data_IF_442789658284
#
_entry.id   IF_442789658284
#
_cell.length_a   1.000
_cell.length_b   1.000
_cell.length_c   1.000
_cell.angle_alpha   90.00
_cell.angle_beta   90.00
_cell.angle_gamma   90.00
#
_symmetry.space_group_name_H-M   'P 1'
#
loop_
_entity.id
_entity.type
_entity.pdbx_description
1 polymer ?
#
# COMPACT_ATOMS: atom_id res chain seq x y z
N UNK A 1 27.40 1.07 -18.86
CA UNK A 1 27.00 1.37 -17.78
C UNK A 1 26.06 0.65 -17.30
N UNK A 2 25.97 -0.75 -17.24
CA UNK A 2 25.04 -1.64 -16.97
C UNK A 2 25.78 -3.05 -16.58
N UNK A 3 26.88 -3.10 -17.20
CA UNK A 3 27.43 -4.19 -16.75
C UNK A 3 28.09 -4.21 -15.60
N UNK A 4 28.86 -2.65 -14.93
CA UNK A 4 28.76 -2.16 -13.22
C UNK A 4 27.90 -2.77 -12.41
N UNK A 5 26.77 -3.12 -12.22
CA UNK A 5 25.74 -3.32 -11.49
C UNK A 5 24.88 -4.57 -11.81
N UNK A 6 24.88 -5.24 -12.95
CA UNK A 6 24.81 -7.12 -13.30
C UNK A 6 25.21 -7.49 -13.94
N UNK A 7 25.48 -8.99 -13.37
CA UNK A 7 26.49 -10.11 -13.82
C UNK A 7 26.15 -10.18 -15.41
N UNK A 8 26.00 -9.47 -16.19
CA UNK A 8 25.94 -9.75 -17.91
C UNK A 8 27.01 -9.79 -18.44
N UNK A 9 27.07 -11.03 -19.12
CA UNK A 9 28.34 -11.05 -20.03
C UNK A 9 28.72 -10.04 -21.13
N UNK A 10 29.89 -9.62 -21.48
CA UNK A 10 30.03 -8.18 -22.51
C UNK A 10 29.40 -8.46 -23.70
N UNK A 11 28.61 -9.47 -23.98
CA UNK A 11 28.05 -9.82 -25.28
C UNK A 11 26.98 -9.45 -25.44
N UNK A 12 26.21 -9.02 -24.09
CA UNK A 12 24.45 -9.56 -24.25
C UNK A 12 24.28 -8.01 -24.55
N UNK A 13 23.35 -7.47 -25.44
CA UNK A 13 22.89 -6.68 -25.70
C UNK A 13 22.06 -5.87 -25.04
N UNK A 14 21.63 -4.93 -24.50
CA UNK A 14 20.69 -4.66 -23.63
C UNK A 14 18.79 -4.87 -24.02
N UNK A 15 19.11 -4.73 -25.48
CA UNK A 15 17.73 -5.26 -26.08
C UNK A 15 17.62 -6.47 -25.86
N UNK A 16 18.57 -7.35 -25.44
CA UNK A 16 18.32 -9.39 -25.10
C UNK A 16 18.31 -8.92 -23.37
N UNK A 17 18.74 -8.50 -22.83
CA UNK A 17 18.47 -8.30 -21.50
C UNK A 17 17.14 -8.17 -21.07
N UNK A 18 16.95 -6.54 -21.87
CA UNK A 18 14.82 -6.80 -21.87
C UNK A 18 14.30 -7.62 -22.19
N UNK A 19 14.25 -7.79 -23.49
CA UNK A 19 13.28 -9.18 -24.07
C UNK A 19 13.63 -10.30 -23.11
N UNK A 20 14.59 -10.82 -22.24
CA UNK A 20 14.33 -11.83 -21.49
C UNK A 20 13.39 -11.93 -20.25
N UNK A 21 13.81 -10.22 -19.36
CA UNK A 21 13.29 -9.62 -18.88
C UNK A 21 11.72 -9.84 -18.89
N UNK A 22 11.60 -9.01 -19.97
CA UNK A 22 10.21 -8.84 -20.28
C UNK A 22 9.38 -10.65 -20.49
N UNK A 23 10.10 -11.44 -21.42
CA UNK A 23 9.61 -12.88 -20.98
C UNK A 23 8.81 -13.26 -19.77
N UNK A 24 10.33 -13.02 -19.10
CA UNK A 24 10.14 -13.73 -17.77
C UNK A 24 8.84 -13.63 -16.65
N UNK A 25 8.64 -11.74 -16.22
CA UNK A 25 7.51 -11.16 -16.52
C UNK A 25 6.40 -11.83 -16.93
N UNK A 26 6.24 -12.47 -18.58
CA UNK A 26 4.83 -12.92 -19.34
C UNK A 26 5.07 -14.30 -18.62
N UNK A 27 5.67 -15.04 -18.90
CA UNK A 27 5.66 -16.15 -18.07
C UNK A 27 5.06 -16.60 -16.33
N UNK A 28 5.73 -15.13 -15.91
CA UNK A 28 5.26 -15.35 -14.17
C UNK A 28 3.84 -14.71 -13.63
N UNK A 29 3.15 -13.80 -14.80
CA UNK A 29 1.91 -13.55 -15.13
C UNK A 29 0.95 -14.26 -15.64
N UNK A 30 1.60 -15.61 -16.31
CA UNK A 30 1.05 -16.42 -17.15
C UNK A 30 0.77 -18.01 -16.03
N UNK A 31 1.44 -18.18 -15.05
CA UNK A 31 1.73 -19.25 -14.07
C UNK A 31 0.70 -18.56 -13.33
N UNK A 32 0.16 -17.65 -12.59
CA UNK A 32 -0.25 -16.88 -12.02
C UNK A 32 -1.88 -17.21 -11.98
N UNK A 33 -2.41 -16.69 -13.62
CA UNK A 33 -2.91 -17.22 -13.94
C UNK A 33 -3.80 -18.58 -13.77
N UNK A 34 -2.59 -19.27 -14.43
CA UNK A 34 -2.99 -20.81 -14.31
C UNK A 34 -3.29 -21.04 -13.01
N UNK A 35 -2.76 -20.89 -11.75
CA UNK A 35 -3.21 -20.83 -10.91
C UNK A 35 -4.08 -20.27 -9.85
N UNK A 36 -4.39 -19.26 -10.94
CA UNK A 36 -6.29 -18.71 -10.60
C UNK A 36 -6.67 -19.57 -11.29
N UNK A 37 -7.28 -20.37 -11.96
CA UNK A 37 -8.29 -21.29 -13.17
C UNK A 37 -8.20 -22.40 -12.39
N UNK A 38 -6.71 -23.10 -12.02
CA UNK A 38 -7.10 -24.49 -10.95
C UNK A 38 -7.18 -24.04 -9.69
N UNK A 39 -7.09 -22.92 -9.19
CA UNK A 39 -7.64 -22.85 -7.51
C UNK A 39 -9.39 -22.34 -8.01
N UNK A 40 -9.78 -21.84 -8.88
CA UNK A 40 -11.37 -22.14 -8.92
C UNK A 40 -11.73 -23.03 -9.53
N UNK A 41 -11.24 -24.25 -10.25
CA UNK A 41 -12.02 -25.17 -10.51
C UNK A 41 -11.66 -26.16 -9.06
N UNK A 42 -11.01 -26.02 -7.91
CA UNK A 42 -10.80 -26.87 -7.51
C UNK A 42 -11.92 -26.34 -5.48
N UNK A 43 -12.13 -25.28 -6.18
CA UNK A 43 -13.22 -24.46 -4.94
C UNK A 43 -14.09 -25.31 -4.01
N UNK A 44 -14.91 -26.56 -4.92
CA UNK A 44 -15.83 -27.67 -4.04
C UNK A 44 -14.97 -28.38 -2.78
N UNK A 45 -13.79 -28.65 -3.05
CA UNK A 45 -12.79 -29.21 -2.16
C UNK A 45 -12.30 -28.93 -0.72
N UNK A 46 -12.13 -27.57 -0.89
CA UNK A 46 -11.03 -27.32 0.26
C UNK A 46 -12.00 -25.80 1.08
N UNK A 47 -12.76 -26.64 2.20
CA UNK A 47 -12.92 -25.49 3.43
C UNK A 47 -12.04 -25.54 4.13
N UNK A 48 -11.69 -24.36 4.78
CA UNK A 48 -11.03 -24.45 5.69
C UNK A 48 -11.62 -24.25 7.08
N UNK A 49 -10.80 -25.31 7.33
CA UNK A 49 -11.32 -26.42 8.37
C UNK A 49 -10.58 -25.94 9.83
N UNK A 50 -10.77 -24.47 10.03
CA UNK A 50 -10.06 -23.75 10.92
C UNK A 50 -10.91 -24.03 12.21
N UNK A 51 -10.84 -24.17 13.30
CA UNK A 51 -11.50 -24.12 14.61
C UNK A 51 -11.88 -22.50 14.99
N UNK A 52 -13.54 -22.34 14.81
CA UNK A 52 -13.34 -21.27 15.63
C UNK A 52 -13.81 -20.49 16.95
N UNK A 53 -12.14 -19.97 16.99
CA UNK A 53 -11.84 -19.38 18.37
C UNK A 53 -12.31 -18.35 18.49
N UNK A 54 -12.65 -17.67 19.28
CA UNK A 54 -13.11 -16.20 19.44
C UNK A 54 -11.80 -15.95 19.71
N UNK A 55 -11.45 -14.45 19.82
CA UNK A 55 -10.23 -14.06 19.13
C UNK A 55 -8.44 -14.36 18.64
N UNK A 56 -9.25 -15.58 17.34
CA UNK A 56 -8.11 -16.11 17.17
C UNK A 56 -7.56 -15.22 15.49
N UNK A 57 -5.90 -14.83 15.76
CA UNK A 57 -5.30 -13.86 15.16
C UNK A 57 -5.50 -14.53 13.80
N UNK A 58 -5.46 -16.16 13.66
CA UNK A 58 -5.29 -16.48 12.46
C UNK A 58 -6.32 -16.47 11.39
N UNK A 59 -7.36 -16.02 11.67
CA UNK A 59 -8.43 -15.60 11.24
C UNK A 59 -8.55 -13.92 10.56
N UNK A 60 -7.50 -13.33 10.60
CA UNK A 60 -7.28 -11.98 10.35
C UNK A 60 -6.13 -11.92 9.08
N UNK A 61 -6.72 -11.58 8.05
CA UNK A 61 -5.90 -11.40 7.30
C UNK A 61 -5.78 -10.01 7.06
N UNK A 62 -4.43 -9.31 6.51
CA UNK A 62 -4.20 -7.63 6.29
C UNK A 62 -3.76 -7.42 4.82
N UNK A 63 -3.59 -6.94 4.35
CA UNK A 63 -3.91 -6.20 2.95
C UNK A 63 -3.35 -4.86 3.13
N UNK A 64 -1.86 -4.66 2.66
CA UNK A 64 -1.08 -3.18 2.62
C UNK A 64 -0.72 -2.61 1.58
N UNK A 65 -1.37 -2.26 0.98
CA UNK A 65 -1.32 -1.42 -0.20
C UNK A 65 -0.87 -0.01 -0.49
N UNK A 66 0.09 -0.03 -1.40
CA UNK A 66 0.84 1.57 -0.83
C UNK A 66 1.07 2.24 -2.73
N UNK A 67 0.60 3.18 -3.63
CA UNK A 67 0.93 3.39 -4.80
C UNK A 67 1.79 4.62 -4.78
N UNK A 68 2.93 4.29 -6.08
CA UNK A 68 3.97 4.82 -6.37
C UNK A 68 4.21 5.28 -7.89
N UNK A 69 4.13 6.78 -8.04
CA UNK A 69 4.68 6.67 -9.41
C UNK A 69 5.88 7.10 -10.29
N UNK A 70 6.00 6.30 -11.39
CA UNK A 70 6.89 6.40 -12.02
C UNK A 70 7.17 7.21 -13.61
N UNK A 71 8.32 8.10 -13.51
CA UNK A 71 8.24 8.93 -14.51
C UNK A 71 8.98 8.21 -16.16
N UNK A 72 8.39 7.80 -17.07
CA UNK A 72 9.06 7.44 -18.13
C UNK A 72 10.47 8.20 -18.43
N UNK A 73 11.81 7.10 -18.85
CA UNK A 73 12.69 7.35 -19.32
C UNK A 73 12.58 8.56 -21.00
N UNK A 74 11.68 8.38 -21.51
CA UNK A 74 11.46 8.72 -22.42
C UNK A 74 11.28 10.13 -23.09
N UNK A 75 12.18 10.79 -23.54
CA UNK A 75 12.42 12.30 -23.89
C UNK A 75 10.47 12.77 -24.35
N UNK A 76 9.92 12.17 -24.96
CA UNK A 76 8.85 12.12 -25.89
C UNK A 76 7.28 11.96 -24.76
N UNK A 77 7.94 10.83 -23.88
CA UNK A 77 7.07 10.18 -23.37
C UNK A 77 6.18 10.54 -21.47
N UNK A 78 5.20 11.84 -21.58
CA UNK A 78 4.18 12.08 -20.91
C UNK A 78 3.81 11.61 -19.95
N UNK A 79 4.07 10.07 -20.28
CA UNK A 79 2.85 9.34 -19.51
C UNK A 79 3.99 8.55 -18.41
N UNK A 80 2.98 8.72 -17.32
CA UNK A 80 3.29 8.71 -16.17
C UNK A 80 2.63 7.24 -15.23
N UNK A 81 3.65 6.30 -15.19
CA UNK A 81 3.32 5.31 -14.63
C UNK A 81 2.75 4.79 -13.25
N UNK A 82 1.66 4.26 -12.75
CA UNK A 82 1.34 4.15 -11.49
C UNK A 82 1.59 2.80 -11.59
N UNK A 83 2.58 2.34 -9.98
CA UNK A 83 2.47 1.14 -9.15
C UNK A 83 2.21 1.16 -8.54
N UNK A 84 1.50 -0.04 -8.15
CA UNK A 84 0.60 -0.75 -6.92
C UNK A 84 1.41 -1.55 -6.44
N UNK A 85 1.68 -1.46 -5.06
CA UNK A 85 2.92 -2.65 -4.09
C UNK A 85 1.89 -2.70 -3.31
N UNK A 86 1.55 -4.18 -3.01
CA UNK A 86 0.92 -4.72 -2.01
C UNK A 86 1.18 -6.36 -1.55
N UNK A 87 1.63 -5.74 0.29
CA UNK A 87 1.48 -6.94 0.84
C UNK A 87 0.76 -7.44 1.42
N UNK A 88 0.16 -8.55 1.25
CA UNK A 88 -0.92 -9.59 1.70
C UNK A 88 -0.12 -10.75 2.99
N UNK A 89 -0.83 -10.73 4.67
CA UNK A 89 -0.43 -11.25 5.34
C UNK A 89 -1.40 -12.30 5.99
N UNK A 90 -1.36 -12.98 6.60
CA UNK A 90 -2.03 -13.73 7.62
C UNK A 90 -1.86 -13.18 8.74
N UNK A 91 -2.78 -12.71 9.91
CA UNK A 91 -2.61 -12.58 11.23
C UNK A 91 -2.74 -10.88 11.35
N UNK A 92 -2.68 -10.40 12.49
CA UNK A 92 -2.84 -9.26 12.82
C UNK A 92 -1.63 -8.46 12.21
N UNK A 93 -2.05 -6.90 12.35
CA UNK A 93 -1.08 -6.25 12.26
C UNK A 93 0.54 -5.92 12.57
N UNK A 94 1.44 -6.23 11.62
CA UNK A 94 2.72 -6.10 11.95
C UNK A 94 3.17 -8.07 12.42
N UNK A 95 2.14 -9.07 12.23
CA UNK A 95 2.71 -10.20 12.09
C UNK A 95 3.86 -10.78 10.78
N UNK A 96 4.70 -11.28 11.24
CA UNK A 96 6.26 -12.09 9.89
C UNK A 96 5.22 -12.37 8.86
N UNK A 97 5.62 -12.56 7.98
CA UNK A 97 5.35 -13.77 6.84
C UNK A 97 4.54 -12.71 5.95
N UNK A 98 4.32 -13.21 5.07
CA UNK A 98 3.22 -12.24 3.41
C UNK A 98 3.86 -13.17 2.67
N UNK A 99 3.04 -12.85 1.30
CA UNK A 99 3.19 -12.35 -0.07
C UNK A 99 2.88 -11.05 -0.92
N UNK A 100 3.88 -10.49 -1.35
CA UNK A 100 3.91 -9.08 -2.23
C UNK A 100 3.73 -9.44 -3.30
N UNK A 101 2.90 -8.41 -3.89
CA UNK A 101 2.58 -8.18 -5.33
C UNK A 101 3.00 -6.85 -5.80
N UNK A 102 3.28 -6.63 -7.14
CA UNK A 102 3.65 -5.30 -7.35
C UNK A 102 2.86 -5.20 -8.99
N UNK A 103 1.87 -4.42 -9.55
CA UNK A 103 1.24 -4.23 -10.95
C UNK A 103 1.63 -2.60 -10.75
N UNK A 104 1.86 -2.76 -12.37
CA UNK A 104 1.62 -1.45 -13.15
C UNK A 104 0.55 -0.83 -13.90
N UNK A 105 -0.54 -1.56 -13.32
CA UNK A 105 -1.92 -1.57 -13.82
C UNK A 105 -2.97 -0.51 -12.94
N UNK A 106 -3.21 0.20 -13.41
CA UNK A 106 -4.17 0.88 -12.76
C UNK A 106 -5.31 0.53 -12.60
N UNK A 107 -6.18 -0.97 -13.14
CA UNK A 107 -7.01 -1.73 -12.86
C UNK A 107 -7.67 -2.47 -11.92
N UNK A 108 -8.74 -2.40 -11.33
CA UNK A 108 -9.21 -1.93 -9.81
C UNK A 108 -8.99 -3.68 -10.12
N UNK A 109 -9.73 -4.83 -11.00
CA UNK A 109 -9.92 -5.76 -10.90
C UNK A 109 -8.50 -6.66 -10.55
N UNK A 110 -8.01 -6.29 -11.80
CA UNK A 110 -6.58 -6.66 -11.55
C UNK A 110 -5.66 -6.43 -10.47
N UNK A 111 -5.63 -5.47 -9.64
CA UNK A 111 -5.61 -5.71 -8.29
C UNK A 111 -6.26 -6.63 -6.96
N UNK A 112 -7.23 -6.28 -7.84
CA UNK A 112 -8.04 -7.48 -6.95
C UNK A 112 -7.77 -8.69 -7.13
N UNK A 113 -7.53 -9.07 -8.17
CA UNK A 113 -7.22 -10.96 -8.36
C UNK A 113 -6.06 -11.26 -7.90
N UNK A 114 -4.98 -10.34 -8.10
CA UNK A 114 -3.45 -10.18 -7.37
C UNK A 114 -3.50 -10.43 -6.11
N UNK A 115 -4.47 -9.83 -5.44
CA UNK A 115 -4.62 -9.40 -3.87
C UNK A 115 -5.32 -10.89 -3.62
N UNK A 116 -6.22 -11.43 -3.76
CA UNK A 116 -6.45 -12.54 -3.61
C UNK A 116 -5.87 -13.61 -3.87
N UNK A 117 -4.99 -13.77 -4.75
CA UNK A 117 -4.19 -14.72 -5.40
C UNK A 117 -3.13 -15.15 -4.37
N UNK A 118 -2.65 -13.70 -3.87
CA UNK A 118 -1.34 -13.77 -2.91
C UNK A 118 -2.31 -13.70 -1.56
N UNK A 119 -3.46 -13.91 -1.29
CA UNK A 119 -4.31 -14.33 0.10
C UNK A 119 -4.46 -15.62 0.26
N UNK A 120 -4.58 -16.30 -0.97
CA UNK A 120 -4.80 -17.58 -1.31
C UNK A 120 -3.28 -18.46 -0.85
N UNK A 121 -2.15 -18.17 -1.00
CA UNK A 121 -1.09 -18.34 -0.67
C UNK A 121 -0.56 -18.25 0.72
N UNK A 122 -1.03 -17.37 1.46
CA UNK A 122 -0.99 -17.13 2.92
C UNK A 122 -2.20 -17.90 3.54
N UNK A 123 -2.87 -18.83 2.97
CA UNK A 123 -3.46 -19.42 3.53
C UNK A 123 -5.66 -18.61 2.92
N UNK A 124 -5.47 -17.77 2.77
CA UNK A 124 -7.13 -17.75 2.85
C UNK A 124 -8.08 -18.14 1.74
N UNK A 125 -9.10 -19.42 2.13
CA UNK A 125 -10.00 -19.75 1.49
C UNK A 125 -11.33 -19.75 1.58
N UNK A 126 -11.58 -17.99 1.46
CA UNK A 126 -13.00 -17.77 1.52
C UNK A 126 -13.28 -17.42 3.18
N UNK A 127 -12.91 -17.75 4.03
CA UNK A 127 -13.49 -17.31 5.60
C UNK A 127 -11.89 -16.40 6.60
N UNK A 128 -12.77 -15.41 7.16
CA UNK A 128 -11.67 -14.81 8.01
C UNK A 128 -12.14 -13.01 8.01
N UNK A 129 -11.69 -12.64 8.92
CA UNK A 129 -11.53 -10.96 8.63
C UNK A 129 -10.43 -10.26 7.71
N UNK A 130 -10.77 -9.45 6.38
CA UNK A 130 -9.95 -9.00 5.99
C UNK A 130 -9.72 -7.38 6.54
N UNK A 131 -8.60 -6.86 6.63
CA UNK A 131 -8.34 -5.40 6.55
C UNK A 131 -7.45 -5.07 5.45
N UNK A 132 -8.49 -4.21 5.07
CA UNK A 132 -6.97 -3.14 3.99
C UNK A 132 -6.91 -2.15 4.39
N UNK A 133 -5.08 -1.74 4.45
CA UNK A 133 -4.42 -1.10 4.74
C UNK A 133 -4.16 0.25 3.56
N UNK A 134 -4.50 1.33 3.21
CA UNK A 134 -4.06 1.93 2.04
C UNK A 134 -3.74 3.41 1.89
N UNK A 135 -2.88 3.53 1.48
CA UNK A 135 -2.78 5.62 1.16
C UNK A 135 -4.04 6.14 1.01
N UNK A 136 -4.81 6.15 0.45
CA UNK A 136 -6.30 6.68 0.20
C UNK A 136 -6.23 7.24 -1.27
N UNK A 137 -4.97 6.67 -1.82
CA UNK A 137 -5.50 6.68 -3.33
C UNK A 137 -7.22 6.45 -4.12
N UNK A 138 -6.96 7.32 -5.02
CA UNK A 138 -8.50 6.78 -5.67
C UNK A 138 -8.88 5.73 -6.47
N UNK A 139 -7.40 5.32 -6.79
CA UNK A 139 -7.97 3.75 -7.17
C UNK A 139 -8.37 2.83 -6.21
N UNK A 140 -7.55 2.87 -4.83
CA UNK A 140 -7.77 1.91 -4.24
C UNK A 140 -8.87 2.21 -3.06
N UNK A 141 -10.22 3.36 -3.56
CA UNK A 141 -11.18 3.53 -2.42
C UNK A 141 -12.05 2.38 -2.87
N UNK A 142 -12.37 1.77 -3.91
CA UNK A 142 -12.96 1.15 -4.40
C UNK A 142 -12.66 -0.19 -4.12
N UNK A 143 -11.21 -0.88 -3.81
CA UNK A 143 -11.12 -2.30 -3.94
C UNK A 143 -11.48 -2.97 -2.95
N UNK A 144 -11.57 -2.17 -1.20
CA UNK A 144 -12.34 -3.07 0.14
C UNK A 144 -13.88 -3.40 -0.20
N UNK A 145 -14.63 -2.91 -1.67
CA UNK A 145 -15.91 -3.37 -1.76
C UNK A 145 -15.80 -4.46 -2.67
N UNK A 146 -14.43 -4.83 -3.11
CA UNK A 146 -14.45 -5.79 -4.52
C UNK A 146 -13.67 -6.77 -3.44
N UNK A 147 -13.93 -6.63 -2.33
CA UNK A 147 -12.77 -7.96 -1.36
C UNK A 147 -13.77 -8.72 -0.54
N UNK A 148 -13.45 -10.00 -0.30
CA UNK A 148 -14.27 -10.66 0.50
C UNK A 148 -14.78 -9.98 1.81
N UNK A 149 -15.88 -10.46 2.26
CA UNK A 149 -16.80 -9.72 3.51
C UNK A 149 -16.65 -10.36 4.63
N UNK A 150 -16.38 -10.13 6.18
CA UNK A 150 -16.34 -8.51 6.66
C UNK A 150 -14.67 -8.04 5.92
N UNK A 151 -14.60 -6.88 4.96
CA UNK A 151 -13.50 -5.88 4.71
C UNK A 151 -13.44 -4.94 5.91
N UNK A 152 -12.85 -4.81 6.73
CA UNK A 152 -12.54 -3.32 7.00
C UNK A 152 -11.44 -2.44 5.68
N UNK A 153 -11.75 -1.22 6.64
CA UNK A 153 -10.81 -0.01 5.68
C UNK A 153 -10.10 0.69 6.30
N UNK A 154 -8.41 0.89 6.22
CA UNK A 154 -7.99 1.68 7.01
C UNK A 154 -6.71 2.74 6.17
N UNK A 155 -7.29 3.42 6.22
CA UNK A 155 -6.02 4.30 5.82
C UNK A 155 -4.83 4.61 6.42
N UNK A 156 -3.61 4.62 5.71
CA UNK A 156 -2.41 4.66 6.51
C UNK A 156 -2.12 5.99 6.90
N UNK A 157 -1.50 5.86 8.76
CA UNK A 157 -1.52 6.98 9.48
C UNK A 157 -0.18 7.72 8.75
N UNK A 158 0.98 7.01 8.24
CA UNK A 158 1.94 7.24 7.17
C UNK A 158 1.23 8.64 6.52
N UNK A 159 0.74 8.01 5.37
CA UNK A 159 -0.29 8.79 4.27
C UNK A 159 -1.04 10.23 4.79
N UNK A 160 -1.42 9.81 5.99
CA UNK A 160 -2.17 10.92 6.80
C UNK A 160 -1.43 11.72 7.19
N UNK A 161 -0.27 11.21 8.33
CA UNK A 161 0.84 12.35 8.18
C UNK A 161 1.67 13.33 7.22
N UNK A 162 1.43 12.84 6.04
CA UNK A 162 1.94 13.40 5.16
C UNK A 162 1.24 14.55 4.59
N UNK A 163 -0.38 14.41 4.81
CA UNK A 163 -1.26 15.03 4.22
C UNK A 163 -1.12 16.35 5.53
N UNK A 164 -0.48 16.51 5.93
CA UNK A 164 -0.52 17.29 6.89
C UNK A 164 0.74 18.11 6.83
N UNK A 165 1.71 17.81 6.02
CA UNK A 165 2.68 18.49 5.97
C UNK A 165 2.85 19.80 5.38
N UNK A 166 1.55 20.00 3.99
CA UNK A 166 1.73 20.91 3.38
C UNK A 166 1.24 22.51 4.47
N UNK A 167 0.35 21.56 5.31
CA UNK A 167 -0.02 22.88 6.51
C UNK A 167 1.04 23.84 7.79
N UNK A 168 2.30 22.51 7.79
CA UNK A 168 3.33 23.18 8.31
C UNK A 168 4.47 23.49 6.91
N UNK A 169 4.21 23.49 6.01
CA UNK A 169 4.97 24.20 5.26
C UNK A 169 4.15 25.94 5.05
N UNK A 170 3.40 26.24 4.53
CA UNK A 170 2.76 27.27 5.18
C UNK A 170 2.43 27.60 6.19
N UNK A 171 2.87 27.28 7.20
CA UNK A 171 2.79 27.74 8.66
C UNK A 171 4.07 28.53 9.11
N UNK A 172 5.47 27.75 8.51
CA UNK A 172 6.44 28.05 8.52
C UNK A 172 6.92 29.50 7.46
N UNK A 173 6.01 29.14 6.14
CA UNK A 173 6.23 30.68 5.37
C UNK A 173 5.98 31.51 6.09
N UNK A 174 4.95 31.64 7.08
CA UNK A 174 3.89 32.62 7.32
C UNK A 174 5.00 33.67 8.30
N UNK A 175 5.06 32.53 9.22
CA UNK A 175 6.31 32.84 10.36
C UNK A 175 7.67 33.31 10.01
N UNK A 176 7.71 33.49 8.75
CA UNK A 176 9.12 33.86 7.71
C UNK A 176 8.88 35.12 7.01
N UNK A 177 8.10 35.45 7.39
CA UNK A 177 6.99 36.16 6.39
C UNK A 177 6.51 37.58 6.82
N UNK A 178 5.88 37.12 7.78
CA UNK A 178 4.69 38.38 8.65
C UNK A 178 5.60 38.46 10.27
N UNK A 179 6.47 39.20 10.51
CA UNK A 179 6.82 39.67 11.94
C UNK A 179 5.80 40.30 12.96
N UNK A 180 4.37 39.72 12.59
CA UNK A 180 3.64 40.74 13.19
C UNK A 180 2.32 39.42 14.15
N UNK A 181 2.20 38.25 13.52
CA UNK A 181 1.78 37.44 13.92
C UNK A 181 2.92 36.41 14.97
N UNK A 182 3.86 36.87 15.98
CA UNK A 182 5.03 36.38 16.23
C UNK A 182 4.35 35.44 17.38
N UNK A 183 3.09 35.77 18.15
CA UNK A 183 3.18 34.57 19.36
C UNK A 183 2.35 33.37 19.05
N UNK A 184 1.32 33.58 17.80
CA UNK A 184 0.53 32.61 17.55
C UNK A 184 0.68 31.21 16.80
N UNK A 185 1.67 31.84 15.99
CA UNK A 185 2.49 31.14 15.24
C UNK A 185 3.60 30.05 15.17
N UNK A 186 4.43 30.04 16.60
CA UNK A 186 4.93 29.00 16.54
C UNK A 186 4.21 27.60 17.60
N UNK A 187 3.27 28.23 18.62
CA UNK A 187 2.45 27.38 18.95
C UNK A 187 1.60 26.54 18.17
N UNK A 188 1.22 26.97 16.75
CA UNK A 188 0.22 26.41 15.54
C UNK A 188 1.38 25.45 15.03
N UNK A 189 2.64 25.84 14.91
CA UNK A 189 3.85 24.64 14.59
C UNK A 189 4.60 23.77 15.13
N UNK A 190 4.33 24.17 16.12
CA UNK A 190 4.86 23.19 17.56
C UNK A 190 3.23 21.54 17.36
N UNK A 191 2.14 22.59 17.80
CA UNK A 191 0.73 21.57 17.49
C UNK A 191 0.59 20.55 15.96
N UNK A 192 1.08 21.38 14.36
CA UNK A 192 1.03 20.37 13.85
C UNK A 192 2.85 19.55 13.77
N UNK A 193 3.93 20.01 14.18
CA UNK A 193 4.70 18.75 14.50
C UNK A 193 4.22 17.83 15.32
N UNK A 194 3.49 18.27 16.57
CA UNK A 194 3.52 16.85 17.53
C UNK A 194 2.53 15.86 17.02
N UNK A 195 1.17 16.30 16.31
CA UNK A 195 0.19 15.82 15.07
C UNK A 195 0.56 15.21 14.25
N UNK A 196 1.52 15.41 13.53
CA UNK A 196 2.29 14.81 12.47
C UNK A 196 3.16 13.67 13.19
N UNK A 197 4.08 13.83 14.05
CA UNK A 197 4.70 12.70 15.09
C UNK A 197 3.84 11.76 15.55
N UNK A 198 2.66 11.94 16.31
CA UNK A 198 2.16 11.22 16.58
C UNK A 198 1.34 10.30 15.45
N UNK A 199 0.76 10.90 14.30
CA UNK A 199 0.37 10.24 13.26
C UNK A 199 1.02 9.28 12.88
N UNK A 200 2.66 9.87 12.74
CA UNK A 200 3.67 8.96 12.20
C UNK A 200 4.14 7.66 12.76
N UNK A 201 3.67 7.31 14.49
CA UNK A 201 4.24 6.80 15.10
C UNK A 201 3.13 5.93 15.56
N UNK A 202 1.53 5.96 14.88
CA UNK A 202 0.63 5.40 15.02
C UNK A 202 -0.41 5.55 16.12
N UNK A 203 0.10 6.75 17.13
CA UNK A 203 -0.41 7.12 18.82
C UNK A 203 -1.98 7.95 17.76
N UNK A 204 -2.90 7.59 17.62
CA UNK A 204 -3.98 8.17 16.93
C UNK A 204 -5.01 8.90 17.94
N UNK A 205 -5.31 8.30 19.29
CA UNK A 205 -5.90 9.05 20.26
C UNK A 205 -5.88 10.11 20.73
N UNK A 206 -4.01 10.21 20.78
CA UNK A 206 -3.13 11.19 21.22
C UNK A 206 -3.05 12.30 20.13
N UNK A 207 -3.42 12.07 19.10
CA UNK A 207 -3.24 12.78 17.69
C UNK A 207 -4.73 13.53 17.50
N UNK A 208 -5.74 13.20 17.86
CA UNK A 208 -6.89 13.56 17.85
C UNK A 208 -7.00 14.19 18.76
N UNK A 209 -6.83 14.29 20.24
CA UNK A 209 -6.90 14.88 21.08
C UNK A 209 -6.59 16.33 20.83
N UNK A 210 -5.04 16.75 20.53
CA UNK A 210 -4.52 17.77 20.47
C UNK A 210 -5.13 18.46 19.42
N UNK A 211 -5.84 17.67 18.11
CA UNK A 211 -6.29 18.50 17.04
C UNK A 211 -7.69 18.82 18.01
N UNK A 212 -8.34 18.51 18.87
CA UNK A 212 -9.60 18.73 19.16
C UNK A 212 -9.41 19.71 20.20
N UNK A 213 -8.48 19.95 20.81
CA UNK A 213 -7.81 21.03 21.97
C UNK A 213 -7.46 22.39 20.87
N UNK A 214 -6.55 21.84 20.04
CA UNK A 214 -6.28 23.52 19.35
C UNK A 214 -7.51 23.99 18.20
N UNK A 215 -8.39 23.30 18.30
CA UNK A 215 -9.87 23.81 17.46
C UNK A 215 -10.75 24.80 18.27
N UNK A 216 -10.43 24.57 19.79
CA UNK A 216 -11.72 25.09 20.54
C UNK A 216 -10.44 25.96 21.60
N UNK A 217 -9.64 26.80 21.12
CA UNK A 217 -8.35 27.84 21.53
C UNK A 217 -8.57 28.98 20.68
#
# INVERSE_FOLDING_TARGET
MLAEFLPVEPTETHATVRKRTIRIGERLDDQVAEEELHARAQTDERRQLEMQLPGDRRKEFVISIDTAHVRSAGSNSARNFELVVARCGRGGRGEGGGRYFVTGSADQRAIRDRALHALREVGYRGFGDVTVISDGAEILKRLPRAMPKPTAHIIDWFHIAMKVQPMQQIANHMARSRSGLSEALPAIDRDIRAVKWRLWHGRVDRAITDLEHSWRG
#
